data_IF_768921218758
#
_entry.id   IF_768921218758
#
_cell.length_a   1.000
_cell.length_b   1.000
_cell.length_c   1.000
_cell.angle_alpha   90.00
_cell.angle_beta   90.00
_cell.angle_gamma   90.00
#
_symmetry.space_group_name_H-M   'P 1'
#
loop_
_entity.id
_entity.type
_entity.pdbx_description
1 polymer ?
#
# COMPACT_ATOMS: atom_id res chain seq x y z
N UNK A 1 -12.79 -9.84 34.28
CA UNK A 1 -12.29 -10.24 33.09
C UNK A 1 -11.56 -11.99 33.17
N UNK A 2 -12.46 -12.59 32.60
CA UNK A 2 -12.05 -14.31 32.82
C UNK A 2 -10.42 -14.26 33.02
N UNK A 3 -9.45 -14.71 33.24
CA UNK A 3 -7.82 -14.79 32.71
C UNK A 3 -7.55 -15.76 31.82
N UNK A 4 -8.32 -16.96 31.33
CA UNK A 4 -8.36 -17.51 30.27
C UNK A 4 -8.54 -17.33 28.97
N UNK A 5 -9.54 -16.31 29.10
CA UNK A 5 -9.98 -15.55 27.91
C UNK A 5 -8.64 -14.17 27.27
N UNK A 6 -8.34 -13.82 28.72
CA UNK A 6 -7.50 -13.10 27.68
C UNK A 6 -5.90 -14.00 27.73
N UNK A 7 -5.75 -14.51 28.12
CA UNK A 7 -4.69 -15.60 27.74
C UNK A 7 -4.95 -16.22 26.23
N UNK A 8 -6.54 -16.61 26.04
CA UNK A 8 -6.53 -17.22 24.63
C UNK A 8 -6.26 -16.38 23.86
N UNK A 9 -6.72 -15.09 23.81
CA UNK A 9 -6.85 -13.87 22.79
C UNK A 9 -5.35 -13.16 22.28
N UNK A 10 -4.58 -13.60 23.40
CA UNK A 10 -2.87 -13.01 23.34
C UNK A 10 -2.79 -14.11 22.35
N UNK A 11 -2.65 -15.43 22.17
CA UNK A 11 -2.18 -16.22 21.46
C UNK A 11 -2.88 -15.99 20.34
N UNK A 12 -4.27 -16.16 20.08
CA UNK A 12 -4.66 -15.51 18.53
C UNK A 12 -4.03 -14.62 18.08
N UNK A 13 -3.98 -13.43 18.62
CA UNK A 13 -3.12 -12.55 17.83
C UNK A 13 -1.87 -12.45 17.84
N UNK A 14 -0.70 -13.64 18.37
CA UNK A 14 0.67 -14.12 18.24
C UNK A 14 0.50 -14.97 16.70
N UNK A 15 -0.33 -15.81 16.24
CA UNK A 15 -0.71 -16.64 15.89
C UNK A 15 -1.11 -16.43 14.52
N UNK A 16 -2.09 -15.41 14.41
CA UNK A 16 -2.82 -14.65 13.62
C UNK A 16 -1.36 -13.43 12.75
N UNK A 17 -0.71 -13.33 13.25
CA UNK A 17 0.76 -11.97 13.14
C UNK A 17 1.76 -12.62 12.89
N UNK A 18 2.19 -14.06 13.40
CA UNK A 18 3.04 -15.19 13.12
C UNK A 18 2.83 -15.58 11.20
N UNK A 19 1.66 -15.97 11.42
CA UNK A 19 0.61 -16.36 10.05
C UNK A 19 1.08 -14.71 8.97
N UNK A 20 0.81 -13.95 9.33
CA UNK A 20 0.84 -12.97 8.49
C UNK A 20 2.35 -12.67 7.88
N UNK A 21 3.03 -12.32 8.65
CA UNK A 21 4.44 -12.18 8.58
C UNK A 21 5.06 -13.17 8.19
N UNK A 22 4.74 -14.88 8.30
CA UNK A 22 5.63 -16.09 7.58
C UNK A 22 5.12 -15.71 6.26
N UNK A 23 3.89 -15.50 5.80
CA UNK A 23 3.60 -15.61 4.50
C UNK A 23 3.63 -14.58 3.31
N UNK A 24 4.01 -13.34 4.10
CA UNK A 24 4.36 -12.05 3.18
C UNK A 24 5.95 -12.94 3.02
N UNK A 25 6.59 -13.12 4.05
CA UNK A 25 8.20 -13.69 3.91
C UNK A 25 7.96 -14.49 2.30
N UNK A 26 7.17 -15.82 2.32
CA UNK A 26 7.46 -16.50 1.35
C UNK A 26 6.53 -15.79 -0.12
N UNK A 27 5.47 -15.21 0.48
CA UNK A 27 5.27 -14.32 -0.87
C UNK A 27 6.35 -13.78 -1.74
N UNK A 28 7.36 -12.84 -0.73
CA UNK A 28 8.50 -11.95 -1.07
C UNK A 28 9.61 -12.68 -1.91
N UNK A 29 9.62 -14.21 -1.39
CA UNK A 29 10.88 -15.20 -1.73
C UNK A 29 10.11 -15.64 -3.28
N UNK A 30 8.89 -15.57 -3.35
CA UNK A 30 8.66 -16.14 -4.68
C UNK A 30 8.81 -15.24 -5.50
N UNK A 31 8.50 -14.03 -5.72
CA UNK A 31 8.41 -12.80 -6.27
C UNK A 31 10.23 -12.46 -6.67
N UNK A 32 11.05 -12.24 -5.60
CA UNK A 32 12.12 -12.63 -5.75
C UNK A 32 12.72 -13.65 -6.16
N UNK A 33 12.75 -15.04 -6.12
CA UNK A 33 13.41 -16.03 -6.91
C UNK A 33 13.12 -16.22 -8.85
N UNK A 34 14.11 -17.05 -9.16
CA UNK A 34 13.65 -16.92 -10.24
C UNK A 34 14.46 -15.96 -10.97
N UNK A 35 15.27 -14.65 -10.66
CA UNK A 35 16.00 -13.12 -11.06
C UNK A 35 17.15 -13.20 -11.71
N UNK A 36 18.03 -14.68 -10.98
CA UNK A 36 19.55 -14.38 -11.29
C UNK A 36 19.84 -15.64 -11.14
N UNK A 37 21.59 -15.93 -11.09
CA UNK A 37 21.85 -17.11 -10.67
C UNK A 37 22.85 -17.08 -9.27
N UNK A 38 22.69 -16.52 -8.89
CA UNK A 38 23.07 -16.57 -7.15
C UNK A 38 22.31 -17.62 -6.66
N UNK A 39 23.02 -18.17 -5.01
CA UNK A 39 22.09 -19.04 -4.34
C UNK A 39 20.96 -18.83 -4.47
N UNK A 40 19.84 -19.74 -4.66
CA UNK A 40 18.92 -19.61 -4.44
C UNK A 40 17.90 -18.93 -5.92
N UNK A 41 18.78 -18.77 -6.97
CA UNK A 41 18.22 -18.07 -8.25
C UNK A 41 18.07 -16.60 -7.93
N UNK A 42 18.47 -15.93 -7.02
CA UNK A 42 18.32 -14.18 -6.86
C UNK A 42 19.40 -13.96 -7.57
N UNK A 43 19.06 -12.70 -7.87
CA UNK A 43 19.38 -11.02 -8.15
C UNK A 43 20.52 -10.83 -6.39
N UNK A 44 21.40 -10.21 -6.65
CA UNK A 44 22.27 -9.79 -5.47
C UNK A 44 21.46 -8.66 -4.76
N UNK A 45 20.95 -7.83 -5.57
CA UNK A 45 19.56 -6.78 -5.42
C UNK A 45 18.79 -7.12 -4.59
N UNK A 46 18.31 -7.97 -5.35
CA UNK A 46 16.88 -9.13 -4.86
C UNK A 46 17.04 -9.83 -3.26
N UNK A 47 18.50 -10.15 -2.88
CA UNK A 47 18.66 -11.07 -1.97
C UNK A 47 19.34 -10.29 -1.02
N UNK A 48 19.84 -9.07 -1.18
CA UNK A 48 19.60 -7.68 0.03
C UNK A 48 17.97 -7.58 0.35
N UNK A 49 17.80 -6.95 -0.81
CA UNK A 49 15.46 -6.63 -0.14
C UNK A 49 15.03 -7.79 0.53
N UNK A 50 15.44 -8.97 -0.19
CA UNK A 50 14.44 -10.21 0.63
C UNK A 50 15.34 -10.23 2.41
N UNK A 51 16.71 -10.26 2.42
CA UNK A 51 17.17 -10.07 3.76
C UNK A 51 17.02 -8.94 4.62
N UNK A 52 16.49 -7.72 4.09
CA UNK A 52 16.22 -7.07 4.57
C UNK A 52 14.92 -7.03 5.47
N UNK A 53 14.42 -7.38 4.11
CA UNK A 53 12.47 -7.56 4.39
C UNK A 53 12.31 -9.06 5.63
N UNK A 54 13.21 -9.60 5.64
CA UNK A 54 12.84 -10.70 6.65
C UNK A 54 13.53 -10.27 8.13
N UNK A 55 14.56 -9.07 8.11
CA UNK A 55 15.10 -8.82 9.45
C UNK A 55 14.12 -7.55 9.48
N UNK A 56 13.03 -7.18 8.75
CA UNK A 56 12.17 -6.33 9.39
C UNK A 56 10.86 -6.92 10.06
N UNK A 57 10.15 -8.06 8.95
CA UNK A 57 9.50 -9.20 9.76
C UNK A 57 9.64 -9.21 11.03
N UNK A 58 10.90 -9.95 11.18
CA UNK A 58 11.78 -10.27 12.76
C UNK A 58 11.53 -9.40 13.95
N UNK A 59 12.21 -8.26 13.22
CA UNK A 59 11.65 -7.17 14.15
C UNK A 59 10.47 -7.10 14.72
N UNK A 60 9.44 -6.68 13.76
CA UNK A 60 7.68 -6.84 13.98
C UNK A 60 7.60 -7.54 15.10
N UNK A 61 8.07 -8.78 14.95
CA UNK A 61 7.48 -10.34 15.64
C UNK A 61 7.37 -9.78 17.33
N UNK A 62 9.16 -9.50 17.16
CA UNK A 62 10.22 -9.10 18.66
C UNK A 62 9.53 -7.79 19.29
N UNK A 63 8.99 -6.95 18.58
CA UNK A 63 8.52 -6.13 18.99
C UNK A 63 7.06 -6.43 19.44
N UNK A 64 6.13 -7.09 18.82
CA UNK A 64 5.23 -7.59 19.51
C UNK A 64 4.84 -8.68 20.39
N UNK A 65 6.39 -9.32 20.40
CA UNK A 65 6.70 -10.03 21.78
C UNK A 65 6.75 -8.84 23.07
N UNK A 66 7.87 -8.12 22.90
CA UNK A 66 8.27 -7.64 23.84
C UNK A 66 7.26 -6.18 24.51
N UNK A 67 5.94 -6.06 23.20
CA UNK A 67 4.74 -5.39 23.96
C UNK A 67 3.61 -5.93 24.53
N UNK A 68 3.67 -7.34 24.48
CA UNK A 68 2.99 -8.37 25.41
C UNK A 68 3.36 -8.22 26.71
N UNK A 69 5.10 -8.31 26.82
CA UNK A 69 5.78 -8.26 28.05
C UNK A 69 5.76 -7.35 28.49
N UNK A 70 5.05 -5.97 28.48
CA UNK A 70 4.91 -4.89 28.96
C UNK A 70 6.23 -3.73 28.87
N UNK A 71 7.50 -4.61 28.55
CA UNK A 71 8.65 -3.87 28.09
C UNK A 71 8.78 -2.50 27.62
N UNK A 72 7.73 -2.22 26.66
CA UNK A 72 7.60 -1.20 25.44
C UNK A 72 6.70 -0.02 25.72
N UNK A 73 6.14 -0.05 27.30
CA UNK A 73 5.49 1.15 27.88
C UNK A 73 5.87 2.37 28.24
N UNK A 74 7.17 2.07 28.36
CA UNK A 74 7.85 3.45 28.51
C UNK A 74 8.56 3.87 27.14
N UNK A 75 8.72 3.33 26.28
CA UNK A 75 9.17 3.67 24.66
C UNK A 75 7.56 4.19 24.16
N UNK A 76 6.60 3.53 24.53
CA UNK A 76 5.14 4.33 23.90
C UNK A 76 4.68 5.68 24.39
N UNK A 77 4.88 5.39 25.98
CA UNK A 77 4.64 6.73 26.17
C UNK A 77 5.54 8.21 25.81
N UNK A 78 6.83 7.79 25.57
CA UNK A 78 7.79 8.92 24.84
C UNK A 78 6.68 9.36 23.36
N UNK A 79 6.53 7.87 22.25
CA UNK A 79 6.06 8.09 21.38
C UNK A 79 4.49 8.84 21.43
N UNK A 80 3.81 9.02 22.16
CA UNK A 80 2.74 9.57 22.48
C UNK A 80 2.83 11.03 22.77
N UNK A 81 3.89 11.17 23.37
CA UNK A 81 4.14 12.67 24.14
C UNK A 81 4.82 13.32 22.79
N UNK A 82 5.85 12.37 22.08
CA UNK A 82 6.05 13.32 20.92
C UNK A 82 5.06 13.59 19.52
N UNK A 83 3.67 12.30 19.54
CA UNK A 83 2.87 12.55 18.56
C UNK A 83 2.35 13.99 19.28
N UNK A 84 1.68 13.75 20.29
CA UNK A 84 0.71 15.25 20.55
C UNK A 84 1.39 16.21 20.94
N UNK A 85 2.66 16.56 20.95
CA UNK A 85 3.78 17.78 19.98
C UNK A 85 3.15 18.49 19.16
N UNK A 86 3.37 17.49 18.16
CA UNK A 86 2.95 18.08 16.62
C UNK A 86 2.10 17.98 15.85
N UNK A 87 1.44 19.04 15.85
CA UNK A 87 0.03 19.26 15.14
C UNK A 87 0.58 19.12 13.32
N UNK A 88 1.62 18.78 13.51
CA UNK A 88 2.22 18.64 11.71
C UNK A 88 1.82 17.27 11.23
N UNK A 89 1.42 16.35 12.33
CA UNK A 89 1.22 15.05 11.71
C UNK A 89 -0.01 14.63 11.64
N UNK A 90 -1.13 15.50 11.76
CA UNK A 90 -2.18 14.91 11.23
C UNK A 90 -2.11 15.73 9.64
N UNK A 91 -1.68 16.43 9.12
CA UNK A 91 -1.39 16.59 7.69
C UNK A 91 -0.54 15.34 6.96
N UNK A 92 0.07 14.51 7.88
CA UNK A 92 0.79 13.67 7.66
C UNK A 92 0.39 12.11 7.45
N UNK A 93 -0.98 11.96 8.13
CA UNK A 93 -2.03 10.64 8.10
C UNK A 93 -2.55 10.70 6.30
N UNK A 94 -2.57 12.06 5.87
CA UNK A 94 -2.71 12.28 4.30
C UNK A 94 -1.87 11.81 3.46
N UNK A 95 -1.09 11.71 3.79
CA UNK A 95 0.33 11.05 3.05
C UNK A 95 0.32 9.37 3.00
N UNK A 96 0.06 8.78 4.58
CA UNK A 96 0.05 7.67 4.67
C UNK A 96 -1.10 7.00 4.03
N UNK A 97 -2.34 7.96 3.94
CA UNK A 97 -3.41 7.58 3.18
C UNK A 97 -3.31 7.16 1.70
N UNK A 98 -2.66 7.94 0.90
CA UNK A 98 -2.77 8.31 0.42
C UNK A 98 -1.01 7.50 -1.01
N UNK A 99 -0.21 7.27 0.10
CA UNK A 99 1.25 6.54 -0.58
C UNK A 99 0.80 4.97 -0.47
N UNK A 100 0.19 4.27 0.28
CA UNK A 100 0.30 2.87 -0.23
C UNK A 100 -1.15 2.58 -1.68
N UNK A 101 -2.25 3.56 -1.67
CA UNK A 101 -2.86 3.49 -3.17
C UNK A 101 -1.84 3.61 -4.18
N UNK A 102 -0.93 4.87 -4.40
CA UNK A 102 -0.59 4.95 -4.87
C UNK A 102 0.69 4.35 -5.79
N UNK A 103 1.47 3.98 -4.76
CA UNK A 103 2.39 3.01 -4.81
C UNK A 103 1.72 1.80 -5.45
N UNK A 104 0.41 0.73 -4.60
CA UNK A 104 0.24 -0.13 -4.94
C UNK A 104 -0.29 -0.68 -6.64
N UNK A 105 -1.53 0.67 -6.92
CA UNK A 105 -1.95 0.93 -7.81
C UNK A 105 -1.55 1.37 -9.09
N UNK A 106 -0.40 2.54 -8.89
CA UNK A 106 0.08 3.47 -10.08
C UNK A 106 1.44 3.19 -10.30
N UNK A 107 2.33 2.24 -9.97
CA UNK A 107 3.32 2.30 -9.68
C UNK A 107 4.02 0.59 -10.46
N UNK A 108 4.55 -0.09 -10.64
CA UNK A 108 4.81 -1.53 -11.11
C UNK A 108 5.08 -2.24 -10.41
N UNK A 109 5.74 -1.86 -9.36
CA UNK A 109 5.49 -2.60 -7.57
C UNK A 109 4.08 -2.85 -7.76
N UNK A 110 3.20 -2.69 -7.88
CA UNK A 110 1.62 -2.91 -8.03
C UNK A 110 1.63 -4.42 -8.38
N UNK A 111 2.24 -4.85 -9.67
CA UNK A 111 2.09 -5.61 -10.29
C UNK A 111 3.41 -6.63 -9.63
N UNK A 112 3.94 -6.41 -8.90
CA UNK A 112 5.41 -7.09 -8.24
C UNK A 112 4.95 -7.73 -7.37
N UNK A 113 3.68 -7.24 -6.26
CA UNK A 113 3.67 -7.13 -5.03
C UNK A 113 1.97 -7.90 -5.27
N UNK A 114 1.82 -8.30 -5.95
CA UNK A 114 0.30 -9.18 -6.09
C UNK A 114 -0.34 -10.06 -4.73
N UNK A 115 0.71 -10.45 -4.38
CA UNK A 115 0.51 -11.42 -2.98
C UNK A 115 -0.66 -11.06 -2.02
N UNK A 116 -1.48 -11.59 -1.69
CA UNK A 116 -2.32 -11.60 -0.50
C UNK A 116 -1.50 -10.73 0.74
N UNK A 117 -0.50 -11.90 1.30
CA UNK A 117 0.29 -11.63 2.40
C UNK A 117 0.73 -10.20 2.70
N UNK A 118 1.63 -9.58 1.42
CA UNK A 118 2.30 -9.00 1.50
C UNK A 118 1.01 -7.28 1.39
N UNK A 119 0.32 -7.61 0.53
CA UNK A 119 -1.14 -6.46 0.62
C UNK A 119 -1.80 -6.36 2.01
N UNK A 120 -1.67 -7.38 2.53
CA UNK A 120 -2.76 -7.37 3.87
C UNK A 120 -2.08 -6.41 4.56
N UNK A 121 0.03 -7.30 4.94
CA UNK A 121 1.17 -6.71 6.02
C UNK A 121 0.94 -5.09 5.69
N UNK A 122 1.05 -4.56 4.41
CA UNK A 122 0.98 -3.31 4.06
C UNK A 122 -0.36 -2.51 4.67
N UNK A 123 -1.51 -2.99 4.04
CA UNK A 123 -2.41 -2.62 4.62
C UNK A 123 -2.45 -2.16 6.11
N UNK A 124 -1.89 -3.32 6.85
CA UNK A 124 -2.38 -3.56 8.21
C UNK A 124 -1.30 -2.38 8.85
N UNK A 125 0.09 -2.18 7.99
CA UNK A 125 1.04 -1.28 8.74
C UNK A 125 0.12 0.18 8.68
N UNK A 126 -0.58 0.81 7.75
CA UNK A 126 -1.37 2.16 6.86
C UNK A 126 -3.01 1.86 7.81
N UNK A 127 -2.93 1.11 8.63
CA UNK A 127 -4.22 1.51 9.28
C UNK A 127 -3.76 1.47 10.78
N UNK A 128 -2.93 0.81 10.89
CA UNK A 128 -1.95 1.09 12.00
C UNK A 128 -1.50 2.52 12.53
N UNK A 129 -0.30 2.93 11.51
CA UNK A 129 -0.02 3.82 11.46
C UNK A 129 -1.27 5.36 11.17
N UNK A 130 -2.09 5.17 10.52
CA UNK A 130 -2.97 5.99 10.51
C UNK A 130 -4.08 6.40 11.46
N UNK A 131 -4.12 4.80 12.49
CA UNK A 131 -4.87 5.06 13.76
C UNK A 131 -4.35 5.27 14.52
N UNK A 132 -2.54 5.47 14.50
CA UNK A 132 -1.86 6.10 15.35
C UNK A 132 -1.63 7.39 15.19
N UNK A 133 -1.22 7.82 13.97
CA UNK A 133 -1.46 9.62 13.64
C UNK A 133 -2.98 10.33 14.17
N UNK A 134 -3.82 9.77 13.95
CA UNK A 134 -5.71 10.17 14.27
C UNK A 134 -5.70 10.30 15.22
N UNK A 135 -5.00 9.57 16.46
CA UNK A 135 -5.30 9.02 17.76
C UNK A 135 -4.95 10.06 18.30
N UNK A 136 -5.73 10.67 19.66
CA UNK A 136 -5.48 12.18 20.33
C UNK A 136 -5.72 11.65 21.87
N UNK A 137 -4.93 11.69 22.51
CA UNK A 137 -4.73 11.39 24.31
C UNK A 137 -3.47 10.16 25.08
N UNK A 138 -3.59 9.62 25.94
CA UNK A 138 -3.07 8.58 25.73
C UNK A 138 -2.76 7.41 25.69
N UNK A 139 -3.21 7.21 24.78
CA UNK A 139 -3.64 5.73 24.00
C UNK A 139 -2.64 5.95 22.86
N UNK A 140 -2.19 4.66 22.36
CA UNK A 140 -1.27 4.56 21.30
C UNK A 140 -2.22 4.71 19.77
N UNK A 141 -3.33 3.75 19.93
CA UNK A 141 -4.34 3.54 18.80
C UNK A 141 -5.84 2.95 19.57
N UNK A 142 -6.90 4.43 20.04
CA UNK A 142 -8.34 3.74 20.67
C UNK A 142 -8.44 3.17 19.56
N UNK A 143 -9.62 2.25 19.73
CA UNK A 143 -10.32 1.62 19.21
C UNK A 143 -11.58 2.23 18.00
N UNK A 144 -11.86 3.49 18.29
CA UNK A 144 -12.80 4.12 17.51
C UNK A 144 -11.81 4.53 16.76
N UNK A 145 -10.50 5.25 16.64
CA UNK A 145 -9.34 5.27 16.00
C UNK A 145 -8.94 4.43 15.00
N UNK A 146 -8.62 3.65 15.04
CA UNK A 146 -8.64 1.89 14.47
C UNK A 146 -9.59 1.16 13.01
N UNK A 147 -11.12 1.54 13.98
CA UNK A 147 -12.00 1.39 13.59
C UNK A 147 -12.18 3.06 11.90
N UNK A 148 -12.33 4.21 12.83
CA UNK A 148 -11.98 5.21 11.57
C UNK A 148 -10.68 5.02 10.69
N UNK A 149 -9.57 4.29 10.96
CA UNK A 149 -8.19 4.22 9.72
C UNK A 149 -9.23 3.24 9.22
N UNK A 150 -9.63 2.07 8.92
CA UNK A 150 -10.21 1.08 8.48
C UNK A 150 -10.92 1.53 7.32
N UNK A 151 -12.14 2.37 7.86
CA UNK A 151 -12.78 2.79 6.91
C UNK A 151 -12.25 3.77 6.04
N UNK A 152 -11.45 4.90 6.69
CA UNK A 152 -10.46 5.58 5.67
C UNK A 152 -10.13 4.54 4.55
N UNK A 153 -8.87 4.06 5.02
CA UNK A 153 -8.10 3.14 4.29
C UNK A 153 -8.46 2.47 2.89
N UNK A 154 -10.13 2.01 3.79
CA UNK A 154 -11.12 1.37 2.71
C UNK A 154 -11.67 2.09 1.49
N UNK A 155 -12.29 3.17 2.22
CA UNK A 155 -12.73 4.17 1.52
C UNK A 155 -11.48 5.15 0.36
N UNK A 156 -10.38 4.87 0.74
CA UNK A 156 -9.14 5.32 -0.07
C UNK A 156 -8.83 4.54 -1.32
N UNK A 157 -8.70 2.76 -0.91
CA UNK A 157 -8.67 2.25 -1.67
C UNK A 157 -9.65 1.81 -2.96
N UNK A 158 -11.25 2.17 -2.78
CA UNK A 158 -12.40 2.05 -3.23
C UNK A 158 -12.35 3.24 -4.67
N UNK A 159 -12.20 4.62 -3.82
CA UNK A 159 -11.60 5.67 -4.68
C UNK A 159 -11.26 5.32 -5.89
N UNK A 160 -9.76 5.21 -5.25
CA UNK A 160 -8.80 5.03 -6.39
C UNK A 160 -8.97 4.32 -7.73
N UNK A 161 -9.53 2.94 -7.12
CA UNK A 161 -10.04 1.92 -8.21
C UNK A 161 -11.10 2.26 -8.81
N UNK A 162 -11.75 3.07 -8.29
CA UNK A 162 -13.01 4.08 -9.39
C UNK A 162 -12.48 5.13 -10.35
N UNK A 163 -11.69 5.46 -9.48
CA UNK A 163 -10.76 6.70 -10.58
C UNK A 163 -9.74 5.95 -11.47
N UNK A 164 -9.80 4.67 -11.82
CA UNK A 164 -8.54 4.00 -12.61
C UNK A 164 -9.06 4.08 -13.99
N UNK A 165 -10.14 3.97 -14.09
CA UNK A 165 -10.70 3.96 -15.14
C UNK A 165 -11.25 5.41 -15.74
N UNK A 166 -11.04 6.64 -15.13
CA UNK A 166 -11.18 7.85 -15.71
C UNK A 166 -10.06 7.96 -16.63
N UNK A 167 -10.66 8.51 -18.17
CA UNK A 167 -9.40 8.80 -18.96
C UNK A 167 -10.42 10.15 -19.76
N UNK A 168 -8.92 10.81 -20.21
CA UNK A 168 -9.27 12.24 -20.68
C UNK A 168 -9.92 11.99 -21.99
N UNK A 169 -10.34 10.59 -22.15
CA UNK A 169 -11.62 10.55 -23.50
C UNK A 169 -13.21 10.81 -22.81
N UNK A 170 -13.35 11.78 -23.75
CA UNK A 170 -14.94 12.45 -23.46
C UNK A 170 -16.00 11.10 -23.40
N UNK A 171 -15.65 9.87 -23.68
CA UNK A 171 -16.65 8.90 -23.50
C UNK A 171 -16.09 7.76 -22.85
N UNK A 172 -16.71 6.73 -22.46
CA UNK A 172 -16.83 5.64 -21.93
C UNK A 172 -15.69 4.85 -22.89
N UNK A 173 -14.46 3.97 -22.31
CA UNK A 173 -13.89 2.88 -22.94
C UNK A 173 -14.44 1.51 -23.38
N UNK A 174 -15.69 1.45 -22.43
CA UNK A 174 -16.55 0.72 -23.15
C UNK A 174 -17.49 0.85 -24.55
N UNK A 175 -17.38 2.08 -25.24
CA UNK A 175 -18.78 2.43 -25.84
C UNK A 175 -17.80 2.89 -27.16
N UNK A 176 -17.72 1.46 -27.83
CA UNK A 176 -16.67 1.20 -29.20
C UNK A 176 -17.53 2.45 -30.60
N UNK A 177 -18.77 2.60 -30.43
CA UNK A 177 -18.80 3.72 -31.32
C UNK A 177 -18.38 4.97 -30.72
N UNK A 178 -18.37 5.50 -29.34
CA UNK A 178 -17.59 6.50 -28.90
C UNK A 178 -15.96 6.38 -29.60
N UNK A 179 -15.70 5.49 -29.17
CA UNK A 179 -14.09 5.65 -30.22
C UNK A 179 -14.04 5.82 -31.31
N UNK A 180 -14.91 5.61 -32.25
CA UNK A 180 -15.21 5.53 -33.36
C UNK A 180 -15.81 7.14 -34.00
N UNK A 181 -16.36 7.81 -33.36
CA UNK A 181 -17.01 9.30 -32.88
C UNK A 181 -15.47 10.02 -32.52
N UNK A 182 -14.71 9.62 -31.82
CA UNK A 182 -13.77 11.07 -31.69
C UNK A 182 -12.51 10.56 -32.24
N UNK A 183 -11.84 9.24 -32.57
CA UNK A 183 -10.73 8.78 -33.40
C UNK A 183 -10.97 9.16 -34.65
N UNK A 184 -12.04 8.62 -35.32
CA UNK A 184 -12.45 9.17 -36.87
C UNK A 184 -13.18 10.61 -37.60
N UNK A 185 -13.82 11.52 -35.95
CA UNK A 185 -14.33 12.51 -36.61
C UNK A 185 -12.91 13.50 -36.77
N UNK A 186 -13.02 14.27 -37.68
CA UNK A 186 -12.05 15.76 -37.97
C UNK A 186 -12.14 16.57 -37.30
N UNK A 187 -13.40 16.89 -36.71
CA UNK A 187 -14.13 18.05 -35.85
C UNK A 187 -12.88 17.88 -34.13
N UNK A 188 -12.93 16.99 -33.88
CA UNK A 188 -12.74 16.19 -32.13
C UNK A 188 -11.00 15.98 -32.82
N UNK A 189 -10.25 15.03 -33.99
CA UNK A 189 -9.08 14.24 -33.82
C UNK A 189 -7.96 15.30 -34.49
N UNK A 190 -8.37 16.65 -34.50
CA UNK A 190 -7.67 17.69 -35.46
C UNK A 190 -6.11 17.99 -34.79
N UNK A 191 -6.15 18.04 -33.34
CA UNK A 191 -4.99 17.96 -32.75
C UNK A 191 -4.05 16.92 -33.50
N UNK A 192 -4.41 15.55 -33.51
CA UNK A 192 -3.83 14.88 -33.82
C UNK A 192 -2.76 14.68 -35.30
N UNK A 193 -3.37 15.35 -36.55
CA UNK A 193 -3.09 15.31 -37.57
C UNK A 193 -2.70 16.81 -37.75
N UNK A 194 -2.48 17.75 -37.06
CA UNK A 194 -1.81 18.83 -37.28
C UNK A 194 -0.31 18.74 -37.22
N UNK A 195 0.66 17.58 -36.35
CA UNK A 195 1.65 18.19 -36.06
C UNK A 195 2.21 16.96 -37.63
N UNK A 196 1.47 16.65 -38.68
CA UNK A 196 2.36 16.29 -39.90
C UNK A 196 2.47 17.77 -40.61
N UNK A 197 4.01 18.03 -40.29
CA UNK A 197 4.53 19.05 -40.75
C UNK A 197 4.56 19.38 -42.34
N UNK A 198 4.02 20.48 -42.68
CA UNK A 198 4.16 21.24 -43.79
C UNK A 198 4.70 20.79 -45.15
N UNK A 199 5.95 20.25 -44.98
CA UNK A 199 7.11 20.05 -45.97
C UNK A 199 6.50 18.71 -46.45
N UNK A 200 6.07 17.64 -45.93
CA UNK A 200 6.49 16.37 -46.44
C UNK A 200 4.88 16.63 -47.62
N UNK A 201 5.26 17.26 -48.97
CA UNK A 201 4.91 17.24 -50.12
C UNK A 201 4.38 15.65 -50.20
N UNK A 202 3.06 15.03 -49.87
CA UNK A 202 2.47 13.81 -50.78
C UNK A 202 2.40 14.07 -52.13
N UNK A 203 3.29 13.22 -52.89
CA UNK A 203 3.16 12.94 -54.45
C UNK A 203 2.01 12.02 -54.46
N UNK A 204 0.49 12.20 -54.60
CA UNK A 204 -0.37 11.41 -55.15
C UNK A 204 0.17 11.25 -56.79
N UNK A 205 0.70 10.38 -57.03
CA UNK A 205 0.78 10.08 -58.67
C UNK A 205 -0.08 8.31 -58.31
#
# INVERSE_FOLDING_TARGET
MNRGVAWAQSILIFLSVAILLAGACVEFFNVASGTGSAVGSFSLTWLILFSVFVLFCLALFVALVFWQLGYLSSTFSKLIAYRNRMSFFAGSALLVLVFPVWFLQYTQWGIVFQGFFIRLLIWTIVVFATAFLTSSGETLAGWQQTLGALALTAASFSIAVALQGVTDYPFSLGWSEGNRLWDYSTLFGKSIYFNIREDDTILFC
#
